data_IF_396162796637
#
_entry.id   IF_396162796637
#
_cell.length_a   1.000
_cell.length_b   1.000
_cell.length_c   1.000
_cell.angle_alpha   90.00
_cell.angle_beta   90.00
_cell.angle_gamma   90.00
#
_symmetry.space_group_name_H-M   'P 1'
#
loop_
_entity.id
_entity.type
_entity.pdbx_description
1 polymer ?
#
# COMPACT_ATOMS: atom_id res chain seq x y z
N UNK A 1 -29.08 31.70 -5.13
CA UNK A 1 -29.51 29.55 -4.67
C UNK A 1 -28.21 29.44 -5.60
N UNK A 2 -28.52 29.12 -6.60
CA UNK A 2 -27.62 28.20 -7.50
C UNK A 2 -25.83 28.73 -8.12
N UNK A 3 -25.47 29.92 -7.82
CA UNK A 3 -24.01 30.76 -7.77
C UNK A 3 -23.40 29.96 -6.53
N UNK A 4 -24.04 29.76 -5.66
CA UNK A 4 -23.50 29.37 -4.05
C UNK A 4 -23.60 28.15 -4.07
N UNK A 5 -24.55 27.30 -4.79
CA UNK A 5 -23.85 26.02 -4.07
C UNK A 5 -22.86 25.62 -5.47
N UNK A 6 -22.87 26.05 -6.62
CA UNK A 6 -21.92 25.94 -7.85
C UNK A 6 -20.42 25.98 -7.33
N UNK A 7 -20.13 27.42 -6.54
CA UNK A 7 -18.91 27.45 -5.62
C UNK A 7 -18.50 26.66 -4.72
N UNK A 8 -19.20 26.43 -3.73
CA UNK A 8 -18.85 25.45 -3.22
C UNK A 8 -18.37 23.79 -3.42
N UNK A 9 -19.42 23.81 -4.63
CA UNK A 9 -18.88 22.56 -5.47
C UNK A 9 -17.65 22.40 -5.92
N UNK A 10 -17.33 23.83 -6.34
CA UNK A 10 -15.54 23.82 -6.67
C UNK A 10 -14.78 24.58 -5.50
N UNK A 11 -14.83 24.89 -4.43
CA UNK A 11 -14.23 25.54 -3.16
C UNK A 11 -13.56 24.27 -2.67
N UNK A 12 -12.93 23.52 -2.65
CA UNK A 12 -12.08 22.68 -2.20
C UNK A 12 -11.89 22.71 -0.10
N UNK A 13 -12.25 21.52 0.23
CA UNK A 13 -12.23 21.82 2.09
C UNK A 13 -13.64 22.22 2.19
N UNK A 14 -14.46 22.67 1.46
CA UNK A 14 -15.73 23.09 2.10
C UNK A 14 -16.42 21.53 2.03
N UNK A 15 -17.98 22.06 3.27
CA UNK A 15 -18.26 20.49 3.92
C UNK A 15 -19.38 20.08 2.51
N UNK A 16 -19.96 20.83 1.61
CA UNK A 16 -20.15 20.70 0.42
C UNK A 16 -19.70 19.94 -0.74
N UNK A 17 -18.90 20.52 -0.67
CA UNK A 17 -17.67 19.48 -1.68
C UNK A 17 -17.07 18.33 -0.87
N UNK A 18 -17.24 18.29 0.15
CA UNK A 18 -16.27 17.23 0.90
C UNK A 18 -17.72 15.76 0.89
N UNK A 19 -19.04 16.51 0.94
CA UNK A 19 -19.92 15.55 1.03
C UNK A 19 -20.70 14.84 -0.15
N UNK A 20 -20.25 15.65 -1.19
CA UNK A 20 -20.02 14.86 -2.59
C UNK A 20 -18.61 14.00 -2.97
N UNK A 21 -17.92 13.65 -1.92
CA UNK A 21 -17.10 12.61 -2.36
C UNK A 21 -15.35 13.86 -2.85
N UNK A 22 -15.24 15.20 -2.86
CA UNK A 22 -14.38 16.24 -2.95
C UNK A 22 -13.17 16.08 -1.93
N UNK A 23 -13.05 15.33 -0.97
CA UNK A 23 -11.67 15.78 -0.14
C UNK A 23 -10.82 14.13 0.18
N UNK A 24 -11.33 13.26 -1.00
CA UNK A 24 -10.44 12.39 -1.71
C UNK A 24 -9.01 13.40 -1.53
N UNK A 25 -8.20 12.49 -1.83
CA UNK A 25 -6.25 12.75 -2.43
C UNK A 25 -7.06 13.54 -3.82
N UNK A 26 -6.25 14.39 -4.16
CA UNK A 26 -6.30 14.62 -5.75
C UNK A 26 -5.11 14.03 -6.68
N UNK A 27 -5.71 14.14 -7.49
CA UNK A 27 -4.53 13.11 -8.14
C UNK A 27 -2.83 14.18 -7.71
N UNK A 28 -3.02 15.39 -7.70
CA UNK A 28 -1.61 15.86 -7.13
C UNK A 28 -1.09 15.27 -6.03
N UNK A 29 -1.78 15.34 -4.91
CA UNK A 29 -1.64 14.56 -3.50
C UNK A 29 -0.86 13.37 -3.95
N UNK A 30 -1.58 12.29 -4.72
CA UNK A 30 -0.66 11.24 -4.86
C UNK A 30 0.44 11.28 -5.38
N UNK A 31 0.21 11.90 -6.35
CA UNK A 31 1.48 11.81 -7.26
C UNK A 31 2.98 12.60 -6.63
N UNK A 32 2.49 13.71 -5.40
CA UNK A 32 3.02 14.10 -4.33
C UNK A 32 3.90 13.09 -3.36
N UNK A 33 2.88 12.47 -3.05
CA UNK A 33 3.15 11.24 -2.27
C UNK A 33 4.03 10.24 -2.76
N UNK A 34 3.72 9.86 -3.71
CA UNK A 34 4.64 8.48 -4.82
C UNK A 34 6.10 9.15 -4.73
N UNK A 35 6.15 10.65 -5.02
CA UNK A 35 7.51 11.35 -4.90
C UNK A 35 8.34 11.07 -4.27
N UNK A 36 7.36 11.83 -2.63
CA UNK A 36 7.98 11.43 -1.10
C UNK A 36 8.50 10.45 -0.69
N UNK A 37 7.46 8.77 -1.20
CA UNK A 37 7.83 7.87 -0.74
C UNK A 37 8.74 7.22 -1.84
N UNK A 38 9.52 7.61 -2.91
CA UNK A 38 10.40 7.12 -3.39
C UNK A 38 11.40 8.13 -2.77
N UNK A 39 11.81 8.95 -2.54
CA UNK A 39 12.97 9.97 -2.22
C UNK A 39 13.68 9.40 -0.58
N UNK A 40 12.51 9.28 0.54
CA UNK A 40 12.44 8.81 1.65
C UNK A 40 12.91 7.35 1.07
N UNK A 41 12.68 6.40 1.08
CA UNK A 41 13.37 4.80 0.32
C UNK A 41 14.82 5.25 -0.16
N UNK A 42 15.45 5.73 -1.04
CA UNK A 42 16.54 6.58 -1.43
C UNK A 42 17.81 7.00 -0.73
N UNK A 43 16.93 7.83 0.47
CA UNK A 43 17.73 8.74 1.45
C UNK A 43 18.00 7.42 2.20
N UNK A 44 16.88 6.39 2.89
CA UNK A 44 16.69 5.79 3.83
C UNK A 44 18.42 4.40 3.12
N UNK A 45 18.27 4.19 1.98
CA UNK A 45 19.24 3.25 1.09
C UNK A 45 20.76 3.59 1.46
N UNK A 46 20.79 5.07 1.23
CA UNK A 46 22.30 5.26 1.65
C UNK A 46 22.45 5.80 3.11
N UNK A 47 21.67 5.67 4.43
CA UNK A 47 21.89 5.98 5.46
C UNK A 47 22.49 4.98 6.17
N UNK A 48 22.83 4.55 7.38
CA UNK A 48 23.63 3.34 7.74
C UNK A 48 22.34 2.28 8.18
N UNK A 49 21.07 2.82 8.82
CA UNK A 49 19.80 2.14 9.01
C UNK A 49 19.56 1.60 7.50
N UNK A 50 19.68 1.64 6.07
CA UNK A 50 19.67 0.96 5.10
C UNK A 50 20.50 0.15 4.98
N UNK A 51 21.74 0.22 4.87
CA UNK A 51 22.63 -0.40 5.17
C UNK A 51 22.81 -1.97 6.21
N UNK A 52 21.70 -1.75 6.99
CA UNK A 52 21.08 -2.70 7.82
C UNK A 52 19.74 -3.15 7.59
N UNK A 53 19.18 -2.76 6.64
CA UNK A 53 17.99 -3.25 7.02
C UNK A 53 17.18 -2.71 7.47
N UNK A 54 17.06 -1.94 8.38
CA UNK A 54 16.59 -1.35 9.61
C UNK A 54 15.66 -0.13 9.53
N UNK A 55 14.61 -0.02 10.02
CA UNK A 55 14.07 1.18 10.12
C UNK A 55 13.71 1.81 8.77
N UNK A 56 12.96 0.61 7.67
CA UNK A 56 12.49 1.75 6.58
C UNK A 56 11.66 1.98 6.51
N UNK A 57 11.32 3.37 5.65
CA UNK A 57 10.12 4.44 6.12
C UNK A 57 8.94 3.33 5.73
N UNK A 58 7.79 3.83 6.19
CA UNK A 58 6.55 3.52 5.38
C UNK A 58 6.07 4.35 4.54
N UNK A 59 5.52 4.00 3.30
CA UNK A 59 4.95 4.53 2.69
C UNK A 59 3.42 5.55 2.97
N UNK A 60 3.49 6.58 2.58
CA UNK A 60 2.98 7.88 2.40
C UNK A 60 1.32 7.75 1.77
N UNK A 61 2.11 7.02 0.42
CA UNK A 61 0.79 7.36 -0.71
C UNK A 61 0.23 5.62 -0.36
N UNK A 62 -1.40 6.37 -0.03
CA UNK A 62 -2.37 4.91 -0.28
C UNK A 62 -2.20 3.92 -1.47
N UNK A 63 -1.54 4.74 -2.94
CA UNK A 63 -1.29 3.62 -4.13
C UNK A 63 0.03 2.71 -4.16
N UNK A 64 0.76 3.44 -2.64
CA UNK A 64 1.84 2.63 -3.29
C UNK A 64 1.58 0.80 -2.41
N UNK A 65 2.81 0.05 -3.48
CA UNK A 65 2.73 -0.81 -3.58
C UNK A 65 2.45 -1.91 -2.37
N UNK A 66 1.65 -2.44 -1.76
CA UNK A 66 1.36 -3.14 -0.56
C UNK A 66 2.70 -4.28 -0.48
N UNK A 67 3.50 -4.64 0.67
CA UNK A 67 4.35 -5.57 0.57
C UNK A 67 3.83 -7.09 0.17
N UNK A 68 4.45 -7.65 -0.36
CA UNK A 68 3.50 -9.19 -1.09
C UNK A 68 3.66 -9.78 0.78
N UNK A 69 2.38 -10.68 0.69
CA UNK A 69 2.25 -11.48 1.82
C UNK A 69 3.14 -13.18 1.89
N UNK A 70 3.69 -12.97 2.20
CA UNK A 70 4.85 -14.06 2.12
C UNK A 70 4.07 -15.63 2.50
N UNK A 71 3.69 -16.11 1.16
CA UNK A 71 2.68 -17.45 1.24
C UNK A 71 3.63 -18.59 1.61
N UNK A 72 3.70 -19.69 2.40
CA UNK A 72 4.19 -20.86 2.08
C UNK A 72 4.43 -21.13 3.83
N UNK A 73 3.58 -20.03 4.44
CA UNK A 73 4.34 -20.60 6.23
C UNK A 73 3.25 -21.57 6.61
N UNK A 74 3.68 -22.83 7.28
CA UNK A 74 2.44 -23.35 7.77
C UNK A 74 2.78 -24.25 9.37
N UNK A 75 2.23 -24.12 10.56
CA UNK A 75 2.38 -24.59 11.73
C UNK A 75 2.17 -26.07 11.92
N UNK A 76 1.93 -26.73 10.86
CA UNK A 76 1.73 -28.46 10.83
C UNK A 76 3.01 -28.81 10.22
N UNK A 77 2.98 -29.75 11.06
CA UNK A 77 4.48 -30.88 11.19
C UNK A 77 4.68 -31.48 9.84
N UNK A 78 5.82 -31.59 9.34
CA UNK A 78 6.59 -31.90 8.01
C UNK A 78 5.77 -32.63 7.31
N UNK A 79 5.60 -34.19 8.12
CA UNK A 79 4.67 -34.96 8.04
C UNK A 79 3.41 -35.56 7.22
N UNK A 80 2.73 -34.23 8.20
CA UNK A 80 1.22 -33.76 7.97
C UNK A 80 1.62 -33.15 6.24
N UNK A 81 1.81 -32.11 6.05
CA UNK A 81 2.48 -31.48 4.81
C UNK A 81 2.67 -32.39 3.24
N UNK A 82 3.45 -33.50 4.07
CA UNK A 82 3.84 -34.66 2.70
C UNK A 82 2.48 -35.44 2.76
N UNK A 83 1.86 -36.29 3.52
CA UNK A 83 0.79 -36.83 3.25
C UNK A 83 -0.34 -35.68 2.83
N UNK A 84 -0.46 -34.79 2.70
CA UNK A 84 -1.71 -33.65 2.27
C UNK A 84 -1.16 -33.61 0.88
N UNK A 85 0.22 -33.37 0.33
CA UNK A 85 0.86 -33.13 -0.57
C UNK A 85 0.62 -34.66 -1.39
N UNK A 86 0.88 -35.81 -1.11
CA UNK A 86 0.63 -37.10 -1.36
C UNK A 86 -0.86 -37.31 -1.82
N UNK A 87 -1.49 -36.56 -1.57
CA UNK A 87 -2.97 -36.69 -2.27
C UNK A 87 -3.15 -36.12 -3.48
N UNK A 88 -2.29 -35.47 -3.73
CA UNK A 88 -2.83 -34.55 -4.92
C UNK A 88 -1.76 -34.50 -6.26
N UNK A 89 -0.24 -35.32 -5.41
CA UNK A 89 1.33 -35.33 -6.30
C UNK A 89 1.08 -36.43 -7.21
N UNK A 90 1.89 -36.46 -8.08
CA UNK A 90 1.96 -37.70 -9.20
C UNK A 90 2.28 -39.08 -8.49
N UNK A 91 1.51 -39.84 -9.59
CA UNK A 91 2.07 -41.25 -8.86
C UNK A 91 2.97 -41.79 -8.21
N UNK A 92 3.20 -42.12 -7.24
CA UNK A 92 4.75 -42.69 -7.08
C UNK A 92 5.55 -43.87 -7.91
N UNK A 93 6.36 -43.27 -8.74
CA UNK A 93 7.51 -44.44 -9.51
C UNK A 93 7.75 -45.87 -8.77
#
# INVERSE_FOLDING_TARGET
MALLVDGLLHTQGSLLYRSVGGDSWTLTDHLLALNYDQLAIANWQRSKDGAKGRNRPKPLSPLAGKRGSRIGKTDRPPEQVKAVLARYGPAPT
#
